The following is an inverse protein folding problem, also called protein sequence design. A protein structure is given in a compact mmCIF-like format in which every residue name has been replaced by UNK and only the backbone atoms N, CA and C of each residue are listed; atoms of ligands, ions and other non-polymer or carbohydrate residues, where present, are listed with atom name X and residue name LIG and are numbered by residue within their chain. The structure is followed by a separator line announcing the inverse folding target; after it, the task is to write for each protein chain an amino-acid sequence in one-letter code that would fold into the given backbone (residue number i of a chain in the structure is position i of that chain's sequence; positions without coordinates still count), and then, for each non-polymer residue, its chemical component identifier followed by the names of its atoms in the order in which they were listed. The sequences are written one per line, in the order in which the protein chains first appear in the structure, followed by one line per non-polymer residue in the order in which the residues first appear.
data_IF_697622348165
#
_entry.id   IF_697622348165
#
_cell.length_a   1.000
_cell.length_b   1.000
_cell.length_c   1.000
_cell.angle_alpha   90.00
_cell.angle_beta   90.00
_cell.angle_gamma   90.00
#
_symmetry.space_group_name_H-M   'P 1'
#
loop_
_entity.id
_entity.type
_entity.pdbx_description
1 polymer ?
#
# COMPACT_ATOMS: atom_id res chain seq x y z
N UNK A 1 1.20 -4.33 -38.44
CA UNK A 1 0.81 -5.46 -38.18
C UNK A 1 -0.36 -5.99 -37.00
N UNK A 2 -0.92 -6.93 -37.54
CA UNK A 2 -2.39 -7.17 -36.41
C UNK A 2 -2.04 -7.53 -35.36
N UNK A 3 -2.79 -7.01 -34.59
CA UNK A 3 -2.72 -7.27 -32.89
C UNK A 3 -4.06 -8.34 -32.26
N UNK A 4 -3.19 -9.32 -32.12
CA UNK A 4 -4.06 -10.68 -31.80
C UNK A 4 -3.22 -11.30 -30.13
N UNK A 5 -4.38 -11.79 -29.58
CA UNK A 5 -4.37 -12.62 -28.47
C UNK A 5 -3.00 -13.04 -28.10
N UNK A 6 -2.24 -13.99 -29.32
CA UNK A 6 -1.56 -15.17 -28.97
C UNK A 6 -0.07 -13.61 -29.07
N UNK A 7 -0.43 -12.42 -29.78
CA UNK A 7 0.73 -11.36 -29.77
C UNK A 7 0.87 -10.73 -28.34
N UNK A 8 -0.34 -10.61 -27.50
CA UNK A 8 -0.40 -10.18 -26.11
C UNK A 8 0.11 -11.31 -25.51
N UNK A 9 -0.17 -12.95 -25.61
CA UNK A 9 0.43 -13.52 -25.32
C UNK A 9 2.18 -14.08 -24.76
N UNK A 10 2.10 -13.32 -25.94
CA UNK A 10 3.82 -13.25 -26.53
C UNK A 10 4.83 -12.77 -25.62
N UNK A 11 3.86 -11.12 -25.31
CA UNK A 11 4.20 -9.85 -24.68
C UNK A 11 4.05 -10.22 -23.09
N UNK A 12 2.77 -11.01 -22.81
CA UNK A 12 3.18 -11.28 -21.45
C UNK A 12 4.20 -12.06 -20.96
N UNK A 13 4.40 -13.42 -22.21
CA UNK A 13 5.39 -14.40 -21.69
C UNK A 13 6.85 -13.61 -21.44
N UNK A 14 7.10 -12.84 -22.54
CA UNK A 14 8.26 -11.58 -22.43
C UNK A 14 8.73 -11.29 -21.07
N UNK A 15 7.28 -10.47 -20.88
CA UNK A 15 7.70 -9.92 -19.25
C UNK A 15 7.68 -10.52 -18.29
N UNK A 16 7.46 -12.04 -18.41
CA UNK A 16 7.94 -13.33 -17.24
C UNK A 16 9.69 -13.37 -17.61
N UNK A 17 10.16 -13.40 -18.28
CA UNK A 17 11.59 -13.59 -18.69
C UNK A 17 12.54 -12.98 -18.03
N UNK A 18 11.52 -11.12 -17.85
CA UNK A 18 12.32 -10.34 -17.23
C UNK A 18 11.95 -10.09 -15.67
N UNK A 19 11.66 -11.22 -15.35
CA UNK A 19 11.67 -11.65 -13.66
C UNK A 19 10.22 -11.19 -12.86
N UNK A 20 9.58 -10.07 -13.84
CA UNK A 20 8.10 -9.78 -13.30
C UNK A 20 7.32 -10.41 -12.02
N UNK A 21 7.01 -10.48 -11.05
CA UNK A 21 6.22 -11.42 -10.40
C UNK A 21 4.74 -11.10 -10.93
N UNK A 22 4.12 -13.00 -11.19
CA UNK A 22 2.93 -13.46 -11.74
C UNK A 22 1.69 -11.98 -11.44
N UNK A 23 1.86 -11.45 -10.31
CA UNK A 23 0.98 -10.64 -10.12
C UNK A 23 1.12 -9.32 -11.24
N UNK A 24 2.02 -8.78 -11.29
CA UNK A 24 2.65 -8.34 -12.46
C UNK A 24 2.03 -8.30 -13.21
N UNK A 25 2.35 -9.57 -14.19
CA UNK A 25 1.77 -10.27 -15.36
C UNK A 25 0.45 -10.08 -15.30
N UNK A 26 -0.36 -10.30 -14.17
CA UNK A 26 -1.88 -10.38 -14.24
C UNK A 26 -2.30 -9.45 -14.42
N UNK A 27 -2.18 -8.14 -13.77
CA UNK A 27 -2.16 -6.56 -14.19
C UNK A 27 -2.17 -5.95 -15.45
N UNK A 28 -1.06 -6.70 -16.39
CA UNK A 28 -0.47 -5.96 -17.65
C UNK A 28 -1.66 -6.86 -18.20
N UNK A 29 -1.90 -8.37 -18.03
CA UNK A 29 -2.89 -8.68 -18.65
C UNK A 29 -4.01 -7.86 -19.05
N UNK A 30 -4.95 -7.41 -17.62
CA UNK A 30 -5.86 -7.39 -17.33
C UNK A 30 -5.90 -5.77 -17.67
N UNK A 31 -5.05 -5.00 -17.94
CA UNK A 31 -4.81 -3.67 -18.42
C UNK A 31 -4.75 -3.60 -20.00
N UNK A 32 -4.00 -4.74 -20.40
CA UNK A 32 -3.77 -4.45 -22.22
C UNK A 32 -5.10 -4.99 -22.81
N UNK A 33 -5.98 -6.52 -21.94
CA UNK A 33 -6.93 -6.70 -22.96
C UNK A 33 -8.09 -5.46 -22.20
N UNK A 34 -8.20 -4.75 -21.68
CA UNK A 34 -8.96 -3.71 -21.46
C UNK A 34 -8.80 -2.71 -22.91
N UNK A 35 -7.66 -2.56 -23.25
CA UNK A 35 -7.27 -1.67 -24.29
C UNK A 35 -7.53 -2.23 -25.71
N UNK A 36 -7.62 -3.75 -25.75
CA UNK A 36 -7.26 -3.91 -27.02
C UNK A 36 -9.19 -4.28 -27.26
N UNK A 37 -9.96 -4.88 -26.56
CA UNK A 37 -11.42 -4.51 -26.25
C UNK A 37 -11.32 -2.98 -27.23
N UNK A 38 -11.28 -1.88 -26.38
CA UNK A 38 -11.22 -0.53 -26.76
C UNK A 38 -11.16 -0.57 -28.41
N UNK A 39 -9.63 -0.96 -28.76
CA UNK A 39 -9.18 -0.46 -30.35
C UNK A 39 -10.12 -1.49 -30.82
N UNK A 40 -10.86 -2.45 -31.00
CA UNK A 40 -11.66 -3.48 -31.73
C UNK A 40 -13.07 -2.88 -32.13
N UNK A 41 -12.99 -2.44 -30.80
CA UNK A 41 -14.69 -1.28 -30.63
C UNK A 41 -14.71 -0.24 -31.86
N UNK A 42 -13.32 0.53 -31.60
CA UNK A 42 -12.94 1.29 -32.40
C UNK A 42 -12.75 1.19 -33.88
N UNK A 43 -12.75 -0.22 -34.43
CA UNK A 43 -12.25 -0.73 -35.43
C UNK A 43 -10.72 -0.59 -36.05
N UNK A 44 -9.59 -0.41 -34.55
CA UNK A 44 -8.41 -0.14 -35.03
C UNK A 44 -7.97 -1.58 -34.50
N UNK A 45 -7.17 -2.22 -35.29
CA UNK A 45 -6.72 -3.63 -35.29
C UNK A 45 -5.21 -4.03 -35.56
N UNK A 46 -4.46 -2.95 -35.89
CA UNK A 46 -2.92 -2.57 -36.22
C UNK A 46 -2.36 -2.63 -35.24
N UNK A 47 -0.98 -2.28 -35.18
CA UNK A 47 -0.04 -1.20 -33.94
C UNK A 47 0.27 -0.44 -34.32
N UNK A 48 -0.09 -0.22 -35.74
CA UNK A 48 0.08 1.19 -36.61
C UNK A 48 -0.67 2.02 -36.45
N UNK A 49 -1.86 1.67 -35.57
CA UNK A 49 -3.38 2.16 -35.18
C UNK A 49 -3.22 2.97 -34.07
N UNK A 50 -1.76 2.63 -33.29
CA UNK A 50 -1.75 3.14 -31.77
C UNK A 50 -0.80 4.22 -32.15
N UNK A 51 -1.51 5.06 -32.20
CA UNK A 51 -0.73 6.50 -32.50
C UNK A 51 -0.70 7.90 -31.67
N UNK A 52 -0.94 8.82 -31.50
CA UNK A 52 -0.58 9.51 -30.46
C UNK A 52 -2.47 10.35 -30.55
N UNK A 53 -2.84 10.00 -31.21
CA UNK A 53 -4.41 10.53 -31.83
C UNK A 53 -4.96 9.61 -31.16
N UNK A 54 -4.78 8.05 -31.26
CA UNK A 54 -5.71 7.35 -30.65
C UNK A 54 -4.84 6.97 -29.13
N UNK A 55 -3.97 7.02 -28.82
CA UNK A 55 -3.97 7.68 -27.71
C UNK A 55 -4.64 8.56 -26.63
N UNK A 56 -4.75 9.59 -27.42
CA UNK A 56 -5.49 10.53 -26.75
C UNK A 56 -6.84 10.23 -26.75
N UNK A 57 -7.33 9.49 -27.71
CA UNK A 57 -8.90 9.01 -27.80
C UNK A 57 -9.14 8.07 -26.64
N UNK A 58 -8.62 7.10 -26.10
CA UNK A 58 -8.16 6.31 -25.44
C UNK A 58 -8.15 6.83 -23.93
N UNK A 59 -7.11 7.95 -23.70
CA UNK A 59 -7.06 8.39 -22.49
C UNK A 59 -8.97 9.26 -22.13
N UNK A 60 -9.38 10.02 -23.20
CA UNK A 60 -10.52 10.58 -23.10
C UNK A 60 -11.77 9.42 -22.79
N UNK A 61 -11.66 7.94 -23.43
CA UNK A 61 -12.39 6.95 -22.99
C UNK A 61 -12.26 6.55 -21.36
N UNK A 62 -11.42 6.74 -21.07
CA UNK A 62 -10.28 6.32 -19.66
C UNK A 62 -11.17 7.43 -19.04
N UNK A 63 -11.01 8.57 -19.25
CA UNK A 63 -11.84 9.82 -18.38
C UNK A 63 -13.21 9.70 -18.38
N UNK A 64 -14.26 9.44 -19.59
CA UNK A 64 -15.43 9.15 -19.76
C UNK A 64 -15.66 8.04 -18.52
N UNK A 65 -15.24 6.93 -18.57
CA UNK A 65 -15.63 5.80 -17.79
C UNK A 65 -16.40 6.05 -15.99
N UNK A 66 -17.02 5.62 -15.67
CA UNK A 66 -17.99 6.11 -14.34
C UNK A 66 -17.18 4.96 -13.51
N UNK A 67 -16.61 5.46 -12.46
CA UNK A 67 -15.76 4.95 -11.36
C UNK A 67 -16.31 4.22 -10.60
N UNK A 68 -17.79 4.23 -10.69
CA UNK A 68 -18.69 2.89 -10.08
C UNK A 68 -18.60 1.95 -10.55
N UNK A 69 -17.94 1.23 -11.39
CA UNK A 69 -17.59 -0.35 -11.70
C UNK A 69 -16.28 -0.58 -11.22
N UNK A 70 -15.15 -0.14 -10.56
CA UNK A 70 -13.84 -0.03 -10.57
C UNK A 70 -13.33 0.10 -9.57
N UNK A 71 -14.32 0.73 -8.62
CA UNK A 71 -13.73 1.21 -7.41
C UNK A 71 -15.20 0.54 -6.15
N UNK A 72 -14.51 0.22 -5.18
CA UNK A 72 -15.97 -0.53 -4.39
C UNK A 72 -15.69 0.40 -3.08
N UNK A 73 -14.76 1.64 -3.42
CA UNK A 73 -14.17 1.81 -2.01
C UNK A 73 -13.77 3.62 -2.44
N UNK A 74 -13.94 4.20 -4.02
CA UNK A 74 -13.48 5.41 -4.03
C UNK A 74 -15.11 6.01 -4.48
N UNK A 75 -15.26 7.08 -3.58
CA UNK A 75 -16.45 8.19 -4.03
C UNK A 75 -16.20 8.83 -4.69
N UNK A 76 -14.95 8.74 -5.92
CA UNK A 76 -15.17 9.46 -7.16
C UNK A 76 -15.42 8.39 -7.94
N UNK A 77 -16.34 9.51 -8.85
CA UNK A 77 -17.11 8.95 -10.20
C UNK A 77 -16.09 8.92 -11.19
N UNK A 78 -15.13 8.97 -11.20
CA UNK A 78 -13.97 8.82 -12.13
C UNK A 78 -13.18 8.03 -11.87
N UNK A 79 -12.35 6.96 -12.84
CA UNK A 79 -11.05 6.66 -12.79
C UNK A 79 -9.77 7.65 -12.39
N UNK A 80 -9.15 6.91 -11.23
CA UNK A 80 -8.01 8.36 -11.15
C UNK A 80 -6.99 8.31 -12.13
N UNK A 81 -6.18 9.26 -11.89
CA UNK A 81 -5.35 9.67 -12.98
C UNK A 81 -3.77 8.16 -12.81
N UNK A 82 -3.83 7.99 -11.60
CA UNK A 82 -2.83 7.05 -11.29
C UNK A 82 -3.51 5.74 -11.92
N UNK A 83 -4.68 4.96 -11.75
CA UNK A 83 -4.76 4.32 -12.50
C UNK A 83 -5.35 4.08 -14.03
N UNK A 84 -5.36 5.53 -14.56
CA UNK A 84 -4.85 5.86 -16.18
C UNK A 84 -3.42 5.81 -16.32
N UNK A 85 -2.68 6.26 -15.93
CA UNK A 85 -1.02 6.04 -15.81
C UNK A 85 -0.63 4.74 -15.96
N UNK A 86 -1.36 4.24 -15.15
CA UNK A 86 -1.16 2.60 -15.16
C UNK A 86 -1.58 1.82 -16.50
N UNK A 87 -2.50 1.83 -16.61
CA UNK A 87 -2.95 1.62 -17.96
C UNK A 87 -1.98 2.30 -19.02
N UNK A 88 -1.88 2.88 -19.10
CA UNK A 88 -0.79 3.54 -20.44
C UNK A 88 0.72 3.42 -20.04
N UNK A 89 1.01 3.18 -19.09
CA UNK A 89 2.12 2.35 -18.85
C UNK A 89 2.35 0.72 -19.46
N UNK A 90 1.24 0.32 -19.33
CA UNK A 90 1.40 -0.86 -19.63
C UNK A 90 1.23 -1.34 -21.41
N UNK A 91 0.80 0.27 -22.16
CA UNK A 91 0.65 -0.16 -23.34
C UNK A 91 2.14 0.73 -24.21
N UNK A 92 2.56 1.36 -23.21
CA UNK A 92 4.00 2.10 -23.68
C UNK A 92 5.00 0.72 -23.52
N UNK A 93 4.89 -0.13 -21.96
CA UNK A 93 6.09 -1.58 -22.43
C UNK A 93 5.46 -2.47 -23.38
N UNK A 94 4.16 -2.88 -23.64
CA UNK A 94 3.88 -3.47 -25.23
C UNK A 94 4.40 -2.69 -26.27
N UNK A 95 4.53 -1.45 -26.85
CA UNK A 95 5.16 -0.76 -27.66
C UNK A 95 6.78 -0.92 -27.42
N UNK A 96 7.33 -0.59 -26.69
CA UNK A 96 8.94 -1.28 -26.19
C UNK A 96 9.20 -2.62 -26.54
N UNK A 97 8.18 -3.81 -26.44
CA UNK A 97 8.41 -4.41 -26.76
C UNK A 97 8.22 -5.18 -27.99
N UNK A 98 7.17 -4.69 -28.99
CA UNK A 98 6.94 -4.73 -30.25
C UNK A 98 8.15 -3.73 -31.44
N UNK A 99 8.31 -2.64 -30.68
CA UNK A 99 9.60 -2.67 -30.99
C UNK A 99 10.96 -3.26 -31.01
N UNK A 100 11.46 -3.70 -30.23
CA UNK A 100 12.32 -4.66 -29.52
C UNK A 100 12.41 -6.08 -30.63
N UNK A 101 11.44 -6.72 -30.72
CA UNK A 101 11.09 -8.48 -31.13
C UNK A 101 10.84 -7.86 -32.88
N UNK A 102 10.03 -6.96 -33.03
CA UNK A 102 9.18 -7.29 -34.39
C UNK A 102 9.92 -5.90 -35.59
N UNK A 103 10.47 -4.95 -34.76
CA UNK A 103 11.66 -3.80 -35.56
C UNK A 103 9.89 -2.66 -35.87
N UNK A 104 9.33 -2.43 -35.56
CA UNK A 104 8.42 -2.21 -35.35
C UNK A 104 8.98 -0.15 -34.80
N UNK A 105 8.56 1.00 -35.72
CA UNK A 105 9.45 2.21 -35.51
C UNK A 105 7.99 2.61 -34.77
N UNK A 106 7.81 2.75 -33.29
CA UNK A 106 6.39 3.14 -32.75
C UNK A 106 7.28 4.22 -31.48
N UNK A 107 7.59 5.26 -31.33
CA UNK A 107 7.98 5.51 -30.41
C UNK A 107 7.22 5.92 -28.94
N UNK A 108 7.73 4.82 -27.76
CA UNK A 108 6.87 4.43 -26.44
C UNK A 108 6.92 6.56 -25.79
N UNK A 109 7.98 6.90 -26.23
CA UNK A 109 8.13 8.63 -25.60
C UNK A 109 6.78 9.46 -25.92
N UNK A 110 6.30 8.88 -26.99
CA UNK A 110 4.52 10.01 -27.59
C UNK A 110 3.65 9.77 -26.89
N UNK A 111 3.67 8.56 -25.40
CA UNK A 111 2.74 8.31 -24.67
C UNK A 111 2.76 9.29 -23.65
N UNK A 112 2.35 10.50 -23.29
CA UNK A 112 2.54 11.67 -22.53
C UNK A 112 1.42 10.51 -21.13
N UNK A 113 1.90 10.60 -20.04
CA UNK A 113 1.22 10.23 -19.00
C UNK A 113 0.60 11.97 -18.58
N UNK A 114 -0.83 11.56 -18.07
CA UNK A 114 -1.34 12.65 -17.18
C UNK A 114 -0.82 12.84 -16.00
N UNK A 115 -0.45 14.45 -15.92
CA UNK A 115 -0.21 15.15 -14.86
C UNK A 115 -0.65 15.13 -13.93
N UNK A 116 -0.46 14.50 -12.78
CA UNK A 116 -0.79 14.09 -11.39
C UNK A 116 -0.49 15.55 -10.38
N UNK A 117 -1.81 15.92 -9.83
CA UNK A 117 -1.44 16.64 -8.48
C UNK A 117 -1.15 16.06 -7.53
N UNK A 118 0.22 16.20 -7.11
CA UNK A 118 1.06 15.89 -6.04
C UNK A 118 -0.27 15.86 -4.66
N UNK A 119 -0.89 15.26 -4.50
CA UNK A 119 -1.96 15.20 -3.10
C UNK A 119 -0.34 14.91 -2.05
N UNK A 120 -1.08 16.03 -0.69
CA UNK A 120 -0.04 15.64 -0.09
C UNK A 120 -0.44 14.31 0.57
N UNK A 121 -0.11 13.81 1.07
CA UNK A 121 0.18 12.34 2.02
C UNK A 121 -0.28 12.72 3.36
N UNK A 122 -1.68 11.93 3.63
CA UNK A 122 -2.26 12.32 5.14
C UNK A 122 -1.81 11.49 6.37
N UNK A 123 -1.14 11.85 6.97
CA UNK A 123 -0.62 11.62 8.34
C UNK A 123 -1.44 12.01 9.46
N UNK A 124 -1.16 10.66 10.62
CA UNK A 124 -1.55 11.21 12.23
C UNK A 124 -0.23 11.41 12.45
N UNK A 125 -0.85 12.36 13.93
CA UNK A 125 0.32 12.77 14.64
C UNK A 125 -0.10 11.69 16.11
N UNK A 126 0.88 11.57 17.08
CA UNK A 126 0.74 10.82 18.30
C UNK A 126 -1.05 10.58 19.18
N UNK A 127 -0.99 11.87 19.24
CA UNK A 127 -2.59 12.27 19.71
C UNK A 127 -3.56 11.73 18.85
N UNK A 128 -3.24 11.92 16.89
CA UNK A 128 -4.68 10.97 16.57
C UNK A 128 -4.51 10.10 16.67
N UNK A 129 -3.63 9.20 16.74
CA UNK A 129 -3.36 7.42 16.73
C UNK A 129 -3.89 7.21 18.15
N UNK A 130 -3.24 8.46 19.57
CA UNK A 130 -4.35 7.74 21.03
C UNK A 130 -5.49 7.88 20.41
N UNK A 131 -6.15 8.63 20.14
CA UNK A 131 -7.92 8.31 19.59
C UNK A 131 -8.78 8.01 18.60
N UNK A 132 -7.69 7.36 18.05
CA UNK A 132 -7.66 6.07 16.83
C UNK A 132 -7.55 4.79 17.54
N UNK A 133 -6.99 4.75 18.59
CA UNK A 133 -6.83 3.18 19.34
C UNK A 133 -8.08 3.23 20.62
N UNK A 134 -8.52 4.48 20.92
CA UNK A 134 -9.94 4.25 21.55
C UNK A 134 -10.45 4.35 21.64
N UNK A 135 -10.93 5.01 19.80
CA UNK A 135 -12.25 4.39 18.73
C UNK A 135 -12.20 3.10 18.48
N UNK A 136 -11.31 2.27 18.42
CA UNK A 136 -11.42 0.94 18.67
C UNK A 136 -12.16 0.10 19.66
N UNK A 137 -12.20 0.88 20.92
CA UNK A 137 -13.07 0.07 22.00
C UNK A 137 -14.54 0.22 21.63
N UNK A 138 -14.62 1.62 20.91
CA UNK A 138 -16.37 1.65 20.37
C UNK A 138 -16.99 0.91 18.97
N UNK A 139 -15.92 0.49 18.23
CA UNK A 139 -16.21 0.08 16.86
C UNK A 139 -16.16 -1.73 17.14
N UNK A 140 -15.49 -1.89 18.31
CA UNK A 140 -15.08 -3.44 18.06
C UNK A 140 -16.01 -4.00 19.24
N UNK A 141 -17.04 -5.05 19.01
CA UNK A 141 -17.70 -5.33 20.11
C UNK A 141 -16.87 -6.13 21.12
N UNK A 142 -16.28 -7.01 20.56
CA UNK A 142 -15.37 -8.40 21.37
C UNK A 142 -14.08 -8.06 21.69
N UNK A 143 -13.26 -7.85 22.71
CA UNK A 143 -12.31 -7.52 23.31
C UNK A 143 -11.22 -8.30 22.95
N UNK A 144 -11.12 -9.19 22.35
CA UNK A 144 -10.45 -10.06 21.78
C UNK A 144 -10.35 -8.88 20.12
N UNK A 145 -11.13 -8.52 19.47
CA UNK A 145 -11.30 -7.65 18.23
C UNK A 145 -10.64 -6.41 18.13
N UNK A 146 -10.90 -5.92 19.48
CA UNK A 146 -10.77 -4.59 20.47
C UNK A 146 -8.85 -4.88 19.77
N UNK A 147 -8.08 -5.60 20.69
CA UNK A 147 -6.96 -5.84 21.31
C UNK A 147 -6.37 -6.34 19.92
N UNK A 148 -6.87 -7.28 18.99
CA UNK A 148 -6.11 -7.68 17.76
C UNK A 148 -6.18 -5.97 16.77
N UNK A 149 -7.31 -5.27 16.23
CA UNK A 149 -6.99 -3.69 15.75
C UNK A 149 -6.14 -2.94 16.49
N UNK A 150 -6.39 -3.12 17.77
CA UNK A 150 -5.24 -1.93 18.43
C UNK A 150 -3.60 -2.13 18.48
N UNK A 151 -3.45 -3.69 18.46
CA UNK A 151 -2.54 -4.41 18.13
C UNK A 151 -1.70 -4.15 16.65
N UNK A 152 -2.17 -4.05 15.82
CA UNK A 152 -2.19 -4.06 14.74
C UNK A 152 -2.00 -2.93 13.83
N UNK A 153 -2.69 -1.87 14.78
CA UNK A 153 -2.51 -0.01 14.37
C UNK A 153 -1.29 0.09 14.64
N UNK A 154 -0.93 -0.44 15.88
CA UNK A 154 0.10 0.02 16.78
C UNK A 154 1.35 -0.78 16.05
N UNK A 155 1.04 -1.75 15.84
CA UNK A 155 2.66 -2.66 14.79
C UNK A 155 2.62 -1.80 13.32
N UNK A 156 1.50 -1.58 12.90
CA UNK A 156 2.03 -0.40 11.58
C UNK A 156 2.02 1.20 11.73
N UNK A 157 2.41 1.59 13.11
CA UNK A 157 2.35 2.56 13.11
C UNK A 157 4.17 2.54 13.71
N UNK A 158 4.68 1.74 14.59
CA UNK A 158 5.78 2.15 14.70
C UNK A 158 6.62 1.35 14.15
N UNK A 159 6.72 0.52 12.82
CA UNK A 159 7.43 -0.71 12.72
C UNK A 159 7.32 -0.36 11.12
N UNK A 160 6.99 0.53 10.59
CA UNK A 160 7.21 0.81 9.17
C UNK A 160 6.82 -0.63 8.24
N UNK A 161 6.30 -1.33 8.40
CA UNK A 161 5.76 -3.10 8.15
C UNK A 161 4.32 -2.73 6.70
N UNK A 162 4.61 -3.15 5.85
CA UNK A 162 3.67 -3.66 4.85
C UNK A 162 2.76 -4.46 5.31
N UNK A 163 1.34 -4.46 4.62
CA UNK A 163 0.66 -5.13 4.72
C UNK A 163 1.17 -7.01 4.69
N UNK A 164 1.37 -7.47 4.22
CA UNK A 164 2.02 -8.79 3.86
C UNK A 164 3.57 -9.57 5.10
N UNK A 165 3.83 -8.09 5.04
CA UNK A 165 5.36 -8.22 6.46
C UNK A 165 4.29 -8.05 7.45
N UNK A 166 3.58 -7.24 8.06
CA UNK A 166 2.67 -7.35 9.26
C UNK A 166 1.99 -8.74 9.58
N UNK A 167 1.26 -8.97 8.50
CA UNK A 167 0.54 -10.26 8.80
C UNK A 167 1.63 -11.46 8.97
N UNK A 168 2.86 -11.25 8.78
CA UNK A 168 3.47 -12.92 8.80
C UNK A 168 4.66 -12.41 10.36
N UNK A 169 4.37 -11.17 10.73
CA UNK A 169 5.08 -11.01 12.42
C UNK A 169 4.64 -12.47 13.39
N UNK A 170 5.74 -12.80 13.99
CA UNK A 170 5.70 -13.70 15.19
C UNK A 170 5.29 -13.01 16.51
N UNK A 171 4.99 -13.55 17.57
CA UNK A 171 5.01 -13.17 19.25
C UNK A 171 6.37 -12.87 19.40
N UNK A 172 7.43 -14.02 18.97
CA UNK A 172 8.74 -13.70 19.83
C UNK A 172 9.68 -12.45 18.76
N UNK A 173 8.66 -11.98 17.81
CA UNK A 173 9.54 -11.15 17.07
C UNK A 173 8.93 -9.77 18.34
N UNK A 174 7.75 -9.26 18.48
CA UNK A 174 7.18 -8.72 19.34
C UNK A 174 7.67 -8.41 20.72
N UNK A 175 7.86 -9.43 20.97
CA UNK A 175 8.83 -10.05 22.42
C UNK A 175 10.40 -9.38 22.56
N UNK A 176 10.87 -9.99 21.45
CA UNK A 176 12.12 -9.30 21.78
C UNK A 176 12.38 -8.11 21.12
N UNK A 177 10.95 -7.52 20.91
CA UNK A 177 11.44 -5.31 20.20
C UNK A 177 12.40 -5.28 18.73
N UNK A 178 12.49 -6.87 18.19
CA UNK A 178 12.77 -6.69 16.83
C UNK A 178 12.64 -7.94 16.12
N UNK A 179 12.88 -7.46 14.74
CA UNK A 179 12.80 -8.83 13.72
C UNK A 179 13.75 -8.06 12.65
N UNK A 180 14.13 -8.98 11.59
CA UNK A 180 14.79 -9.27 10.62
C UNK A 180 13.68 -9.60 9.51
N UNK A 181 13.03 -8.74 8.43
CA UNK A 181 12.33 -9.07 7.55
C UNK A 181 13.34 -8.56 6.17
N UNK A 182 13.04 -9.79 5.44
CA UNK A 182 13.44 -10.11 4.24
C UNK A 182 12.57 -9.29 3.24
N UNK A 183 13.43 -8.13 2.17
CA UNK A 183 12.51 -7.48 1.18
C UNK A 183 12.98 -7.40 -0.36
N UNK A 184 13.07 -7.18 -1.39
CA UNK A 184 13.14 -7.62 -2.72
C UNK A 184 14.78 -7.57 -3.08
N UNK A 185 14.73 -8.49 -3.70
CA UNK A 185 16.62 -9.15 -3.44
C UNK A 185 16.73 -9.44 -2.06
N UNK A 186 16.49 -10.23 -1.48
CA UNK A 186 17.13 -10.99 -0.41
C UNK A 186 17.86 -9.97 0.18
N UNK A 187 17.51 -8.52 0.67
CA UNK A 187 17.82 -7.30 1.33
C UNK A 187 17.58 -7.73 2.69
N UNK A 188 17.82 -7.93 3.71
CA UNK A 188 17.46 -8.21 5.01
C UNK A 188 16.85 -6.38 5.74
N UNK A 189 16.18 -6.08 6.42
CA UNK A 189 15.76 -4.82 6.71
C UNK A 189 15.53 -5.07 8.29
N UNK A 190 16.50 -4.68 9.46
CA UNK A 190 15.89 -4.91 10.89
C UNK A 190 14.66 -3.80 10.87
N UNK A 191 13.86 -4.49 12.06
CA UNK A 191 12.49 -3.76 12.46
C UNK A 191 11.86 -3.49 13.59
N UNK A 192 11.75 -2.69 14.90
CA UNK A 192 11.74 -2.33 15.46
C UNK A 192 10.55 -2.71 16.35
N UNK A 193 9.81 -2.71 17.60
CA UNK A 193 8.98 -2.89 18.14
C UNK A 193 9.09 -1.82 19.49
N UNK A 194 7.91 -1.73 19.78
CA UNK A 194 7.81 -0.81 21.57
C UNK A 194 7.09 -1.91 22.69
N UNK A 195 7.49 -1.51 23.89
CA UNK A 195 7.18 -2.05 25.11
C UNK A 195 5.65 -1.77 24.64
N UNK A 196 5.07 -1.37 24.69
CA UNK A 196 3.15 -1.05 24.63
C UNK A 196 2.95 -2.30 23.44
N UNK A 197 3.50 -2.31 22.37
CA UNK A 197 3.06 -3.56 21.49
C UNK A 197 2.88 -5.13 22.39
N UNK A 198 4.21 -4.88 23.11
CA UNK A 198 4.62 -6.26 24.20
C UNK A 198 2.90 -6.30 24.91
N UNK A 199 2.97 -5.06 25.65
CA UNK A 199 1.65 -4.75 26.15
C UNK A 199 0.55 -4.94 25.95
N UNK A 200 -0.02 -4.82 24.91
CA UNK A 200 -1.22 -5.31 23.63
C UNK A 200 -1.03 -6.64 23.48
N UNK A 201 -0.03 -7.26 23.28
CA UNK A 201 0.27 -8.44 22.64
C UNK A 201 -0.26 -9.48 23.82
N UNK A 202 0.77 -9.49 25.11
CA UNK A 202 0.15 -10.39 25.98
C UNK A 202 -1.53 -10.71 26.36
N UNK A 203 -1.89 -9.19 26.86
CA UNK A 203 -3.49 -8.87 26.89
C UNK A 203 -4.27 -9.27 25.84
N UNK A 204 -3.93 -9.42 24.76
CA UNK A 204 -4.58 -10.18 23.15
C UNK A 204 -4.40 -11.62 23.27
N UNK A 205 -2.80 -11.98 24.14
CA UNK A 205 -2.96 -13.60 24.25
C UNK A 205 -3.77 -14.33 25.36
N UNK A 206 -3.47 -13.80 26.44
CA UNK A 206 -4.61 -13.91 27.40
C UNK A 206 -6.00 -14.15 27.46
N UNK A 207 -6.55 -13.09 26.29
CA UNK A 207 -7.92 -12.94 26.14
C UNK A 207 -7.94 -14.55 25.17
N UNK A 208 -7.34 -14.42 24.15
CA UNK A 208 -7.10 -16.02 23.42
C UNK A 208 -7.84 -16.90 24.51
N UNK A 209 -7.36 -17.38 25.14
CA UNK A 209 -7.39 -18.26 26.52
C UNK A 209 -8.64 -18.63 26.66
N UNK A 210 -9.33 -17.27 26.71
CA UNK A 210 -11.05 -17.09 27.24
C UNK A 210 -11.80 -17.97 26.09
N UNK A 211 -13.01 -18.28 26.52
CA UNK A 211 -14.03 -19.37 26.07
C UNK A 211 -14.72 -18.12 24.68
N UNK A 212 -14.39 -18.66 23.43
CA UNK A 212 -14.79 -17.62 22.69
C UNK A 212 -16.45 -16.99 22.48
N UNK A 213 -17.13 -16.03 22.69
CA UNK A 213 -18.34 -15.87 23.32
C UNK A 213 -19.45 -16.59 22.29
N UNK A 214 -19.36 -16.76 21.46
CA UNK A 214 -20.29 -18.02 20.35
C UNK A 214 -20.37 -19.59 20.66
N UNK A 215 -18.91 -19.85 20.91
CA UNK A 215 -18.99 -21.39 20.73
C UNK A 215 -18.51 -21.84 22.33
N UNK A 216 -18.16 -21.05 23.14
CA UNK A 216 -18.01 -21.73 24.90
C UNK A 216 -16.63 -22.15 24.77
N UNK A 217 -16.11 -22.40 23.74
CA UNK A 217 -14.64 -23.60 23.43
C UNK A 217 -13.65 -22.63 23.50
N UNK A 218 -12.42 -22.54 24.50
CA UNK A 218 -11.21 -22.45 23.72
C UNK A 218 -10.52 -22.85 22.55
N UNK A 219 -10.44 -21.95 22.01
CA UNK A 219 -9.55 -22.41 20.40
C UNK A 219 -8.13 -22.76 20.74
N UNK A 220 -7.65 -23.37 20.56
CA UNK A 220 -6.26 -23.65 20.92
C UNK A 220 -5.38 -23.17 19.49
N UNK A 221 -4.19 -22.37 19.92
CA UNK A 221 -3.78 -21.50 18.97
C UNK A 221 -2.58 -22.83 17.98
N UNK A 222 -2.75 -22.22 16.51
CA UNK A 222 -2.12 -23.15 15.83
C UNK A 222 -0.66 -22.56 15.25
N UNK A 223 -0.90 -21.70 15.70
CA UNK A 223 0.37 -20.28 14.63
C UNK A 223 1.23 -19.71 15.66
N UNK A 224 2.51 -19.08 15.33
CA UNK A 224 3.25 -18.46 16.21
C UNK A 224 2.82 -16.86 15.82
N UNK A 225 2.06 -16.56 14.75
CA UNK A 225 1.66 -15.29 14.10
C UNK A 225 1.33 -14.48 15.08
N UNK A 226 1.94 -13.15 15.26
CA UNK A 226 1.67 -12.21 16.57
C UNK A 226 -0.33 -11.88 16.39
N UNK A 227 -0.61 -11.76 15.19
CA UNK A 227 -2.11 -11.14 14.49
C UNK A 227 -2.60 -12.15 13.55
N UNK A 228 -3.39 -12.50 14.18
CA UNK A 228 -4.15 -14.35 13.32
C UNK A 228 -5.89 -13.46 13.12
N UNK A 229 -6.18 -14.37 12.33
CA UNK A 229 -8.04 -14.48 12.02
C UNK A 229 -8.66 -15.06 12.91
N UNK A 230 -9.78 -14.49 13.05
CA UNK A 230 -10.82 -15.61 13.92
C UNK A 230 -11.81 -16.28 13.07
N UNK A 231 -11.91 -16.81 12.23
CA UNK A 231 -13.03 -17.47 11.57
C UNK A 231 -13.62 -18.86 11.99
N UNK A 232 -14.80 -18.60 12.01
CA UNK A 232 -15.63 -19.52 12.79
C UNK A 232 -15.45 -20.98 13.03
N UNK A 233 -14.66 -21.34 11.25
CA UNK A 233 -14.41 -23.07 11.06
C UNK A 233 -12.82 -22.69 11.02
N UNK A 234 -11.89 -22.45 10.89
CA UNK A 234 -10.16 -22.39 10.78
C UNK A 234 -9.98 -21.53 11.91
N UNK A 235 -9.56 -22.03 13.25
CA UNK A 235 -9.03 -20.74 14.21
C UNK A 235 -7.82 -20.56 13.88
N UNK A 236 -7.45 -19.88 13.89
CA UNK A 236 -5.76 -18.93 14.08
C UNK A 236 -5.19 -19.16 12.77
N UNK A 237 -5.78 -19.00 11.55
CA UNK A 237 -4.49 -18.77 10.58
C UNK A 237 -4.41 -17.03 10.45
N UNK A 238 -3.36 -17.08 9.58
CA UNK A 238 -2.92 -15.41 9.01
C UNK A 238 -4.20 -14.59 8.69
N UNK A 239 -4.26 -13.91 9.51
CA UNK A 239 -5.18 -12.53 9.07
C UNK A 239 -5.56 -11.80 7.55
N UNK A 240 -6.66 -12.68 7.37
CA UNK A 240 -6.82 -12.25 5.56
C UNK A 240 -7.08 -11.36 5.31
N UNK A 241 -6.46 -10.09 4.15
CA UNK A 241 -6.41 -9.20 3.27
C UNK A 241 -7.82 -8.04 3.95
N UNK A 242 -8.70 -8.96 3.39
CA UNK A 242 -10.19 -8.38 3.06
C UNK A 242 -10.66 -8.24 5.22
N UNK A 243 -10.21 -8.55 5.65
CA UNK A 243 -10.94 -8.99 7.16
C UNK A 243 -9.91 -7.30 7.40
N UNK A 244 -8.36 -7.09 7.16
CA UNK A 244 -7.97 -5.67 7.60
C UNK A 244 -8.93 -4.63 7.22
N UNK A 245 -9.01 -4.78 5.72
CA UNK A 245 -9.76 -3.53 5.31
C UNK A 245 -11.21 -3.40 5.95
N UNK A 246 -11.98 -4.13 5.84
CA UNK A 246 -12.99 -4.14 6.69
C UNK A 246 -13.30 -3.88 8.05
N UNK A 247 -11.94 -4.07 9.05
CA UNK A 247 -12.17 -3.34 9.84
C UNK A 247 -11.50 -1.87 9.90
N UNK A 248 -10.87 -1.16 9.18
CA UNK A 248 -10.45 -0.35 8.92
C UNK A 248 -11.81 0.46 8.37
N UNK A 249 -12.33 0.07 7.34
CA UNK A 249 -13.78 0.72 7.01
C UNK A 249 -14.86 1.30 7.92
N UNK A 250 -14.55 -0.07 8.72
CA UNK A 250 -15.80 0.04 10.23
C UNK A 250 -15.24 1.28 11.00
N UNK A 251 -13.61 1.39 10.92
CA UNK A 251 -13.08 2.62 12.27
C UNK A 251 -13.33 3.91 11.65
N UNK A 252 -13.04 3.93 10.18
CA UNK A 252 -13.22 5.32 9.38
C UNK A 252 -14.74 6.11 9.09
N UNK A 253 -15.72 4.84 9.38
CA UNK A 253 -16.66 4.91 9.07
C UNK A 253 -17.33 5.57 10.79
N UNK A 254 -16.90 5.31 11.65
CA UNK A 254 -16.79 5.97 12.98
C UNK A 254 -16.54 7.10 13.06
N UNK A 255 -15.37 7.20 12.86
CA UNK A 255 -14.59 8.43 13.06
C UNK A 255 -14.91 9.90 12.62
N UNK A 256 -15.57 9.40 11.09
CA UNK A 256 -15.64 10.25 10.20
C UNK A 256 -14.83 11.29 9.78
N UNK A 257 -13.53 10.94 9.60
CA UNK A 257 -12.11 11.95 9.50
C UNK A 257 -12.40 12.18 8.07
N UNK A 258 -11.94 12.95 7.95
CA UNK A 258 -11.28 13.37 6.43
C UNK A 258 -9.93 12.55 5.86
N UNK A 259 -8.90 12.59 7.07
CA UNK A 259 -8.04 11.60 6.52
C UNK A 259 -8.51 10.24 6.86
N UNK A 260 -8.22 9.00 6.02
CA UNK A 260 -8.57 7.48 6.12
C UNK A 260 -7.61 6.42 6.67
N UNK A 261 -8.07 6.28 7.78
CA UNK A 261 -7.26 5.10 8.41
C UNK A 261 -6.65 4.12 7.07
N UNK A 262 -5.55 4.03 7.08
CA UNK A 262 -4.83 2.89 6.15
C UNK A 262 -3.67 2.47 6.55
N UNK A 263 -3.60 0.94 6.19
CA UNK A 263 -1.66 0.71 6.83
C UNK A 263 -0.66 1.91 5.80
N UNK A 264 -1.00 2.22 4.73
CA UNK A 264 -0.36 3.25 3.94
C UNK A 264 -0.33 4.21 4.86
N UNK A 265 -1.54 5.28 5.54
CA UNK A 265 -1.36 6.46 6.02
C UNK A 265 -0.54 6.14 7.47
N UNK A 266 -0.83 4.83 8.04
CA UNK A 266 0.33 4.54 8.78
C UNK A 266 0.97 4.82 8.96
N UNK A 267 2.13 3.65 7.73
CA UNK A 267 3.15 3.73 7.67
C UNK A 267 3.59 5.39 7.46
N UNK A 268 3.22 6.14 6.66
CA UNK A 268 3.36 7.52 6.52
C UNK A 268 3.51 8.55 7.76
N UNK A 269 2.56 7.89 8.69
CA UNK A 269 2.49 8.69 9.82
C UNK A 269 3.96 7.93 10.59
N UNK A 270 4.73 6.91 10.38
CA UNK A 270 5.42 6.58 11.19
C UNK A 270 6.66 7.33 10.24
N UNK A 271 6.87 7.61 9.16
CA UNK A 271 8.56 8.67 9.00
C UNK A 271 7.88 10.08 8.87
N UNK A 272 6.70 10.59 9.25
CA UNK A 272 6.57 12.19 9.75
C UNK A 272 7.10 12.15 10.81
N UNK A 273 6.38 10.94 11.74
CA UNK A 273 6.81 11.15 13.48
C UNK A 273 8.29 11.41 13.50
N UNK A 274 8.80 10.09 12.61
CA UNK A 274 10.57 10.30 13.37
C UNK A 274 11.39 11.63 12.25
N UNK A 275 10.61 12.36 11.64
CA UNK A 275 11.02 13.31 10.58
C UNK A 275 10.86 14.45 12.26
N UNK A 276 9.75 14.77 12.51
CA UNK A 276 9.64 15.74 13.55
C UNK A 276 10.55 15.30 15.03
N UNK A 277 10.70 14.31 15.25
CA UNK A 277 11.46 13.78 16.58
C UNK A 277 13.11 13.99 15.95
N UNK A 278 12.90 14.86 15.01
CA UNK A 278 14.94 15.08 14.27
C UNK A 278 15.78 14.07 13.99
N UNK A 279 14.77 12.74 13.73
CA UNK A 279 15.87 11.70 13.63
C UNK A 279 16.65 12.13 11.80
N UNK A 280 17.72 12.02 11.75
CA UNK A 280 18.17 12.11 10.13
C UNK A 280 17.27 11.34 8.82
N UNK A 281 17.41 11.64 8.07
CA UNK A 281 17.01 11.09 6.36
C UNK A 281 17.19 10.17 6.28
N UNK A 282 18.70 9.87 6.63
CA UNK A 282 19.91 8.61 6.33
C UNK A 282 18.91 7.79 7.23
N UNK A 283 19.39 7.90 8.67
CA UNK A 283 18.39 6.67 9.02
C UNK A 283 16.81 6.06 9.16
N UNK A 284 15.86 7.11 8.57
CA UNK A 284 14.75 7.27 8.15
C UNK A 284 14.60 6.20 7.46
N UNK A 285 15.36 6.44 5.99
CA UNK A 285 15.60 5.66 4.60
C UNK A 285 15.92 4.60 5.01
N UNK A 286 17.12 4.11 5.92
CA UNK A 286 18.01 2.51 6.37
C UNK A 286 16.46 2.16 6.94
N UNK A 287 16.15 2.89 8.05
CA UNK A 287 15.05 2.02 8.64
C UNK A 287 13.58 1.78 7.72
N UNK A 288 13.00 2.74 6.70
CA UNK A 288 12.04 2.42 5.49
C UNK A 288 12.97 0.68 4.36
N UNK A 289 13.90 0.85 4.44
CA UNK A 289 14.42 0.28 3.58
C UNK A 289 14.04 0.74 2.18
N UNK A 290 14.51 2.16 1.61
CA UNK A 290 14.45 2.38 0.16
C UNK A 290 15.68 2.52 -0.07
N UNK A 291 15.66 2.02 -1.31
CA UNK A 291 16.76 2.17 -2.27
C UNK A 291 17.38 2.95 -2.76
N UNK A 292 16.14 4.35 -2.90
CA UNK A 292 16.56 5.80 -3.20
C UNK A 292 15.69 6.83 -2.58
N UNK A 293 16.86 7.84 -2.40
CA UNK A 293 16.71 9.02 -1.36
C UNK A 293 15.38 9.41 -1.48
N UNK A 294 15.30 10.14 -3.21
CA UNK A 294 14.42 10.80 -3.49
C UNK A 294 12.63 10.09 -3.29
N UNK A 295 12.57 8.50 -2.75
CA UNK A 295 11.45 8.23 -2.26
C UNK A 295 11.26 8.82 -0.75
N UNK A 296 12.30 9.03 0.12
CA UNK A 296 12.10 9.66 1.21
C UNK A 296 12.10 10.77 0.98
N UNK A 297 12.56 11.24 0.39
CA UNK A 297 12.44 12.89 0.24
C UNK A 297 11.37 13.55 0.33
N UNK A 298 10.21 12.83 -0.44
CA UNK A 298 8.62 13.10 -0.57
C UNK A 298 8.09 13.43 0.65
N UNK A 299 8.94 12.99 2.18
CA UNK A 299 8.49 13.54 3.50
C UNK A 299 9.03 14.73 3.79
N UNK A 300 9.98 15.48 2.88
CA UNK A 300 10.48 16.71 3.20
C UNK A 300 9.92 17.76 2.79
N UNK A 301 8.46 17.47 2.19
CA UNK A 301 8.32 19.00 1.52
C UNK A 301 7.38 19.41 2.93
N UNK A 302 7.08 19.51 3.62
CA UNK A 302 6.36 19.89 4.86
C UNK A 302 6.75 20.49 6.09
N UNK A 303 6.53 21.56 6.10
CA UNK A 303 6.54 22.42 7.52
C UNK A 303 7.63 23.15 7.59
N UNK A 304 7.27 24.31 6.65
CA UNK A 304 8.23 25.84 6.94
C UNK A 304 8.04 25.38 8.68
N UNK A 305 7.41 25.59 9.27
CA UNK A 305 7.41 25.62 11.00
C UNK A 305 8.33 24.68 11.70
N UNK A 306 8.47 23.41 10.87
CA UNK A 306 9.24 22.55 11.63
C UNK A 306 11.12 22.82 11.12
N UNK A 307 11.08 23.52 9.90
CA UNK A 307 12.47 24.46 9.40
C UNK A 307 12.56 25.10 10.01
N UNK A 308 11.57 25.79 10.78
CA UNK A 308 11.93 27.06 11.89
C UNK A 308 12.59 27.05 12.82
N UNK A 309 11.82 25.70 13.87
CA UNK A 309 11.77 25.16 14.93
C UNK A 309 13.18 24.41 15.28
N UNK A 310 13.84 24.24 14.19
CA UNK A 310 15.21 23.69 13.63
C UNK A 310 16.27 24.05 13.45
N UNK A 311 15.88 25.40 13.11
CA UNK A 311 16.96 27.00 13.15
C UNK A 311 16.96 27.88 13.87
N UNK A 312 15.91 27.75 14.98
CA UNK A 312 16.04 28.13 16.61
C UNK A 312 16.74 27.24 16.95
N UNK A 313 16.52 25.38 17.62
CA UNK A 313 17.40 25.00 18.46
C UNK A 313 18.36 25.19 18.17
N UNK A 314 18.70 24.76 16.60
CA UNK A 314 20.22 24.86 16.33
C UNK A 314 21.02 26.33 16.80
N UNK A 315 20.46 26.93 16.49
CA UNK A 315 21.27 28.68 16.78
C UNK A 315 20.90 28.88 18.40
N UNK A 316 20.28 28.10 19.32
CA UNK A 316 19.24 28.95 20.35
C UNK A 316 20.59 29.04 21.49
N UNK A 317 21.74 28.75 21.02
CA UNK A 317 22.87 28.66 21.70
C UNK A 317 23.62 29.54 21.37
N UNK A 318 23.28 30.55 19.96
CA UNK A 318 24.86 31.37 19.70
C UNK A 318 24.56 32.77 20.09
N UNK A 319 25.04 32.86 21.42
CA UNK A 319 25.40 34.73 21.90
C UNK A 319 26.58 35.06 21.11
N UNK A 320 26.53 36.06 20.11
CA UNK A 320 27.22 36.92 20.18
C UNK A 320 27.71 38.03 20.85
#
# INVERSE_FOLDING_TARGET
MIITEELINNFLEYKRNEWLKEKTIKSFRYDFMAFYRWLKENKKGRIEDIDKLTIEEYKSFLFSLWGSKYSRYSNTKWLSWITINQKLCCIKHFLEYCNYVYDVWLDPNKIKMVKAKSNRMDYFTEEEIKLILEAVDHTEKYRINQLRLKLLILVCYVSWLRLNEVRQIKIEDIKNLNTNIIWKWDKKRKVFFTNECIRILNEYLEEQNKPLPRIWKIAKRTTDYAIIGHHYRKFWTMLCRQTIQLMFDKLNNYLKRTKHITLHTLRHSFATTLLRNWVNLSDIQNLMGHSKLSTTATYLHEDWNILQKRQQMTFSNFVI
#
